data_IF_015100035178
#
_entry.id   IF_015100035178
#
_cell.length_a   1.000
_cell.length_b   1.000
_cell.length_c   1.000
_cell.angle_alpha   90.00
_cell.angle_beta   90.00
_cell.angle_gamma   90.00
#
_symmetry.space_group_name_H-M   'P 1'
#
loop_
_entity.id
_entity.type
_entity.pdbx_description
1 polymer ?
#
# COMPACT_ATOMS: atom_id res chain seq x y z
N UNK A 1 12.90 7.68 -15.45
CA UNK A 1 11.14 7.02 -14.96
C UNK A 1 10.78 6.91 -13.93
N UNK A 2 10.01 7.19 -13.29
CA UNK A 2 9.58 7.28 -11.93
C UNK A 2 8.97 5.85 -11.94
N UNK A 3 8.93 5.47 -10.33
CA UNK A 3 8.05 4.22 -10.06
C UNK A 3 6.18 5.24 -9.44
N UNK A 4 5.93 3.97 -10.09
CA UNK A 4 4.54 4.69 -8.93
C UNK A 4 3.75 3.14 -8.60
N UNK A 5 3.89 3.62 -7.47
CA UNK A 5 3.55 2.45 -5.95
C UNK A 5 2.06 3.26 -5.43
N UNK A 6 0.84 2.17 -5.77
CA UNK A 6 -0.40 1.77 -5.37
C UNK A 6 -0.57 0.80 -4.32
N UNK A 7 -1.53 1.40 -3.66
CA UNK A 7 -2.06 -0.23 -2.54
C UNK A 7 -3.59 -0.55 -3.34
N UNK A 8 -4.33 -1.64 -2.91
CA UNK A 8 -5.22 -2.36 -3.22
C UNK A 8 -5.70 -2.70 -1.51
N UNK A 9 -7.01 -2.64 -1.28
CA UNK A 9 -7.36 -2.68 -0.41
C UNK A 9 -7.47 -4.42 0.04
N UNK A 10 -7.37 -4.91 1.61
CA UNK A 10 -6.63 -6.61 1.55
C UNK A 10 -8.18 -7.32 1.50
N UNK A 11 -9.47 -6.11 1.78
CA UNK A 11 -10.89 -7.04 1.84
C UNK A 11 -11.30 -7.06 -0.04
N UNK A 12 -10.69 -6.91 -0.89
CA UNK A 12 -10.98 -6.87 -2.54
C UNK A 12 -9.95 -8.26 -2.74
N UNK A 13 -9.45 -9.02 -1.58
CA UNK A 13 -8.78 -10.15 -2.15
C UNK A 13 -10.12 -11.53 -1.81
N UNK A 14 -9.87 -12.37 -3.65
CA UNK A 14 -10.88 -13.37 -3.25
C UNK A 14 -9.99 -14.50 -3.72
N UNK A 15 -10.71 -15.47 -3.43
CA UNK A 15 -10.01 -16.92 -4.19
C UNK A 15 -10.26 -17.51 -5.37
N UNK A 16 -9.36 -18.53 -6.62
CA UNK A 16 -9.67 -18.44 -7.78
C UNK A 16 -11.24 -19.64 -7.38
N UNK A 17 -11.60 -18.54 -8.28
CA UNK A 17 -13.22 -19.48 -8.59
C UNK A 17 -14.36 -18.62 -7.63
N UNK A 18 -14.32 -17.68 -7.34
CA UNK A 18 -14.99 -16.85 -6.91
C UNK A 18 -15.31 -16.11 -8.03
N UNK A 19 -16.75 -15.74 -7.27
CA UNK A 19 -17.60 -14.50 -8.39
C UNK A 19 -16.80 -12.88 -8.51
N UNK A 20 -16.54 -12.24 -9.09
CA UNK A 20 -15.44 -10.96 -9.27
C UNK A 20 -17.07 -9.87 -9.37
N UNK A 21 -17.57 -9.28 -8.11
CA UNK A 21 -18.57 -7.99 -8.42
C UNK A 21 -18.24 -7.35 -9.05
N UNK A 22 -19.60 -6.89 -10.00
CA UNK A 22 -19.22 -5.94 -10.80
C UNK A 22 -20.56 -4.67 -9.98
N UNK A 23 -19.33 -3.46 -10.25
CA UNK A 23 -19.79 -2.04 -9.69
C UNK A 23 -20.84 -1.57 -10.36
N UNK A 24 -21.53 -1.64 -11.04
CA UNK A 24 -22.20 -0.77 -12.04
C UNK A 24 -22.67 1.09 -12.35
N UNK A 25 -23.24 1.00 -10.86
CA UNK A 25 -23.29 2.58 -10.00
C UNK A 25 -21.71 2.82 -10.30
N UNK A 26 -20.38 2.03 -10.78
CA UNK A 26 -19.82 3.17 -10.14
C UNK A 26 -18.64 3.12 -10.92
N UNK A 27 -18.55 1.76 -12.10
CA UNK A 27 -18.14 2.24 -13.08
C UNK A 27 -18.73 1.04 -14.60
N UNK A 28 -18.56 1.71 -15.70
CA UNK A 28 -18.79 1.03 -16.73
C UNK A 28 -17.42 0.50 -17.73
N UNK A 29 -16.61 0.77 -17.13
CA UNK A 29 -15.26 0.08 -17.61
C UNK A 29 -14.22 -0.63 -16.99
N UNK A 30 -15.13 -1.68 -16.38
CA UNK A 30 -14.60 -2.58 -15.62
C UNK A 30 -13.18 -2.96 -16.45
N UNK A 31 -11.69 -3.09 -16.22
CA UNK A 31 -10.72 -4.01 -16.80
C UNK A 31 -9.81 -4.91 -15.96
N UNK A 32 -9.38 -5.67 -16.42
CA UNK A 32 -8.38 -6.86 -16.22
C UNK A 32 -6.74 -6.38 -16.17
N UNK A 33 -6.87 -7.04 -15.69
CA UNK A 33 -4.29 -6.60 -15.09
C UNK A 33 -4.15 -7.83 -14.06
N UNK A 34 -3.75 -8.61 -15.03
CA UNK A 34 -3.08 -10.24 -14.72
C UNK A 34 -1.60 -9.62 -14.03
N UNK A 35 -0.89 -9.70 -12.95
CA UNK A 35 0.29 -9.43 -12.48
C UNK A 35 0.79 -10.83 -11.46
N UNK A 36 2.07 -10.86 -11.82
CA UNK A 36 2.67 -11.76 -10.75
C UNK A 36 3.05 -11.05 -8.85
N UNK A 37 2.50 -11.64 -8.41
CA UNK A 37 2.63 -11.00 -7.00
C UNK A 37 4.02 -11.94 -6.23
N UNK A 38 4.51 -11.20 -5.54
CA UNK A 38 5.43 -11.48 -4.35
C UNK A 38 5.06 -11.65 -3.10
N UNK A 39 5.16 -12.82 -2.31
CA UNK A 39 5.07 -13.04 -0.69
C UNK A 39 6.06 -12.87 -0.64
N UNK A 40 6.34 -11.51 0.73
CA UNK A 40 7.50 -11.14 1.40
C UNK A 40 7.35 -12.30 2.55
N UNK A 41 8.44 -13.54 2.68
CA UNK A 41 8.20 -14.04 3.59
C UNK A 41 9.41 -13.82 5.20
N UNK A 42 9.93 -12.56 5.03
CA UNK A 42 11.27 -12.18 5.87
C UNK A 42 10.72 -10.94 5.98
N UNK A 43 10.55 -10.38 7.27
CA UNK A 43 10.12 -8.89 7.42
C UNK A 43 11.53 -7.98 7.23
N UNK A 44 11.87 -7.06 6.80
CA UNK A 44 12.92 -5.94 6.41
C UNK A 44 12.61 -4.58 5.93
N UNK A 45 13.74 -4.03 6.24
CA UNK A 45 13.14 -2.40 6.08
C UNK A 45 14.65 -2.04 5.43
N UNK A 46 15.04 -0.89 3.85
CA UNK A 46 15.63 -0.51 3.08
C UNK A 46 16.52 -1.82 2.57
N UNK A 47 15.96 -2.46 1.61
CA UNK A 47 16.69 -4.11 1.57
C UNK A 47 17.36 -3.97 0.55
N UNK A 48 18.69 -3.91 0.55
CA UNK A 48 19.80 -4.04 -0.87
C UNK A 48 19.29 -5.07 -1.94
N UNK A 49 19.35 -4.63 -3.39
CA UNK A 49 19.51 -5.77 -3.99
C UNK A 49 20.27 -6.81 -4.28
N UNK A 50 21.30 -7.41 -3.52
CA UNK A 50 21.57 -8.64 -3.08
C UNK A 50 21.06 -9.27 -2.23
N UNK A 51 19.93 -9.00 -1.51
CA UNK A 51 18.95 -10.02 -0.36
C UNK A 51 18.06 -10.66 -1.48
N UNK A 52 18.42 -11.62 -1.61
CA UNK A 52 17.16 -12.41 -3.00
C UNK A 52 15.93 -13.25 -1.96
N UNK A 53 15.46 -12.80 -0.78
CA UNK A 53 14.90 -14.29 -0.05
C UNK A 53 13.12 -14.10 -0.05
N UNK A 54 12.55 -13.93 -1.57
CA UNK A 54 11.73 -13.22 -1.90
C UNK A 54 11.10 -14.15 -2.90
N UNK A 55 10.01 -14.84 -2.83
CA UNK A 55 9.42 -15.67 -3.73
C UNK A 55 8.13 -15.08 -3.85
N UNK A 56 7.83 -15.49 -5.46
CA UNK A 56 6.20 -15.59 -5.99
C UNK A 56 5.56 -16.85 -4.99
N UNK A 57 3.84 -16.36 -4.76
CA UNK A 57 2.87 -16.96 -4.47
C UNK A 57 3.20 -18.60 -3.97
N UNK A 58 3.41 -18.69 -3.00
CA UNK A 58 3.35 -20.18 -2.04
C UNK A 58 4.38 -20.84 -2.75
N UNK A 59 4.85 -20.83 -4.03
CA UNK A 59 6.49 -21.53 -4.47
C UNK A 59 7.52 -20.78 -4.36
N UNK A 60 8.54 -21.39 -3.90
CA UNK A 60 9.92 -21.18 -3.50
C UNK A 60 10.77 -20.49 -4.94
N UNK A 61 11.37 -19.45 -5.29
CA UNK A 61 11.75 -19.30 -6.12
C UNK A 61 13.10 -19.95 -7.16
N UNK A 62 13.29 -20.79 -6.26
CA UNK A 62 14.21 -22.09 -6.93
C UNK A 62 13.66 -23.34 -7.68
N UNK A 63 12.52 -22.74 -7.55
CA UNK A 63 11.09 -23.98 -7.91
C UNK A 63 10.54 -23.63 -9.12
N UNK A 64 11.09 -21.87 -9.46
CA UNK A 64 10.05 -21.78 -10.86
C UNK A 64 11.18 -21.07 -11.95
N UNK A 65 10.89 -20.98 -12.96
CA UNK A 65 12.28 -20.97 -14.52
C UNK A 65 12.56 -19.53 -14.13
N UNK A 66 13.46 -19.23 -14.69
CA UNK A 66 14.25 -18.09 -14.41
C UNK A 66 13.52 -16.73 -15.38
N UNK A 67 12.59 -17.40 -15.93
CA UNK A 67 11.78 -16.40 -16.94
C UNK A 67 10.51 -17.08 -17.10
N UNK A 68 9.46 -16.68 -16.04
CA UNK A 68 8.13 -16.88 -16.30
C UNK A 68 7.10 -16.31 -17.51
N UNK A 69 6.14 -17.19 -17.97
CA UNK A 69 5.66 -16.50 -18.71
C UNK A 69 4.43 -16.26 -18.31
N UNK A 70 3.54 -15.09 -18.20
CA UNK A 70 2.03 -14.49 -18.03
C UNK A 70 1.06 -14.71 -18.63
N UNK A 71 0.08 -15.06 -19.15
CA UNK A 71 -1.04 -14.59 -20.03
C UNK A 71 -2.36 -14.97 -19.74
N UNK A 72 -3.20 -14.04 -19.95
CA UNK A 72 -4.27 -13.53 -19.33
C UNK A 72 -5.46 -13.62 -20.82
N UNK A 73 -6.25 -14.55 -20.64
CA UNK A 73 -7.82 -15.02 -21.20
C UNK A 73 -9.14 -14.55 -20.58
N UNK A 74 -9.97 -13.90 -21.53
CA UNK A 74 -11.52 -13.65 -20.94
C UNK A 74 -11.95 -14.07 -22.09
N UNK A 75 -13.05 -14.86 -21.28
CA UNK A 75 -14.06 -16.10 -22.49
C UNK A 75 -12.72 -17.03 -23.29
N UNK A 76 -11.83 -17.58 -23.23
CA UNK A 76 -10.83 -18.02 -23.44
C UNK A 76 -10.30 -17.50 -25.10
N UNK A 77 -10.58 -15.76 -25.39
CA UNK A 77 -9.20 -15.06 -26.13
C UNK A 77 -8.51 -14.54 -25.31
N UNK A 78 -7.08 -14.86 -25.82
CA UNK A 78 -6.08 -14.14 -25.31
C UNK A 78 -6.20 -12.54 -25.14
N UNK A 79 -5.70 -12.06 -24.36
CA UNK A 79 -6.13 -10.69 -23.81
C UNK A 79 -4.53 -10.16 -23.60
N UNK A 80 -3.49 -10.94 -23.18
CA UNK A 80 -2.39 -10.61 -22.74
C UNK A 80 -1.43 -11.59 -22.69
N UNK A 81 0.13 -11.35 -22.91
CA UNK A 81 0.91 -12.42 -23.31
C UNK A 81 2.17 -11.33 -23.20
N UNK A 82 2.75 -11.99 -21.87
CA UNK A 82 4.43 -11.49 -21.85
C UNK A 82 5.25 -12.19 -20.99
N UNK A 83 6.30 -12.32 -20.32
CA UNK A 83 7.38 -12.60 -19.66
C UNK A 83 7.81 -11.57 -18.45
N UNK A 84 7.97 -12.42 -17.82
CA UNK A 84 8.87 -11.31 -16.78
C UNK A 84 10.42 -11.09 -16.95
N UNK A 85 11.21 -11.09 -17.96
CA UNK A 85 11.78 -10.13 -18.53
C UNK A 85 11.45 -8.51 -19.27
N UNK A 86 10.27 -8.91 -19.62
CA UNK A 86 9.48 -7.37 -20.10
C UNK A 86 9.40 -6.40 -19.03
N UNK A 87 9.45 -6.68 -17.56
CA UNK A 87 9.50 -5.73 -16.63
C UNK A 87 10.38 -4.57 -16.52
N UNK A 88 9.72 -3.17 -16.90
CA UNK A 88 10.42 -2.07 -16.80
C UNK A 88 11.51 -2.56 -15.57
N UNK A 89 11.22 -2.37 -14.66
CA UNK A 89 11.69 -2.84 -13.03
C UNK A 89 11.54 -4.32 -12.52
N UNK A 90 12.29 -4.82 -12.50
CA UNK A 90 12.36 -6.27 -11.85
C UNK A 90 12.18 -6.34 -10.32
N UNK A 91 11.77 -7.62 -9.72
CA UNK A 91 11.26 -7.92 -8.52
C UNK A 91 12.52 -7.60 -7.90
N UNK A 92 13.85 -7.22 -7.97
CA UNK A 92 14.68 -7.12 -6.81
C UNK A 92 14.38 -5.32 -6.88
N UNK A 93 14.54 -4.64 -7.67
CA UNK A 93 14.25 -3.23 -7.82
C UNK A 93 13.03 -2.89 -7.47
N UNK A 94 12.07 -3.38 -7.56
CA UNK A 94 10.94 -3.25 -7.06
C UNK A 94 10.85 -3.12 -5.15
N UNK A 95 11.21 -4.16 -5.04
CA UNK A 95 11.65 -4.75 -3.15
C UNK A 95 12.28 -3.28 -2.99
N UNK A 96 13.60 -3.05 -3.68
CA UNK A 96 14.30 -2.22 -2.60
C UNK A 96 13.44 -0.44 -3.06
N UNK A 97 13.04 -0.35 -3.79
CA UNK A 97 12.02 0.67 -3.96
C UNK A 97 11.14 0.71 -2.25
N UNK A 98 10.08 0.03 -2.45
CA UNK A 98 9.27 -0.21 -1.99
C UNK A 98 9.86 -0.17 0.19
N UNK A 99 10.97 -1.14 -0.05
CA UNK A 99 11.84 -1.46 1.53
C UNK A 99 12.71 -0.36 1.80
N UNK A 100 12.25 0.87 1.29
CA UNK A 100 13.21 1.99 1.11
C UNK A 100 12.30 3.12 1.85
N UNK A 101 10.74 3.00 1.94
CA UNK A 101 10.12 3.91 1.95
C UNK A 101 9.15 3.48 3.75
N UNK A 102 9.19 1.95 3.53
CA UNK A 102 8.43 1.23 4.51
C UNK A 102 8.60 -0.59 4.50
N UNK A 103 8.80 -0.74 6.42
CA UNK A 103 8.91 -2.16 6.24
C UNK A 103 8.62 -3.03 5.58
N UNK A 104 8.95 -3.63 4.83
CA UNK A 104 8.10 -5.33 4.31
C UNK A 104 7.83 -5.99 5.47
N UNK A 105 6.49 -6.55 5.92
CA UNK A 105 6.44 -7.44 6.80
C UNK A 105 6.20 -9.18 6.04
N UNK A 106 6.04 -10.25 6.85
CA UNK A 106 5.98 -11.21 6.42
C UNK A 106 4.40 -11.42 6.04
N UNK A 107 4.22 -11.88 4.68
CA UNK A 107 2.76 -12.12 4.74
C UNK A 107 2.47 -10.93 3.40
N UNK A 108 3.12 -9.52 3.42
CA UNK A 108 2.89 -8.53 2.94
C UNK A 108 3.20 -9.24 1.05
N UNK A 109 1.82 -8.67 0.09
CA UNK A 109 2.10 -9.03 -1.10
C UNK A 109 2.48 -7.78 -1.94
N UNK A 110 3.41 -8.23 -2.76
CA UNK A 110 3.50 -7.24 -3.97
C UNK A 110 3.24 -7.64 -5.33
N UNK A 111 2.37 -6.55 -5.72
CA UNK A 111 1.72 -6.82 -7.24
C UNK A 111 2.64 -6.13 -8.02
N UNK A 112 3.58 -6.63 -8.67
CA UNK A 112 4.61 -6.31 -9.71
C UNK A 112 4.16 -5.52 -11.28
N UNK A 113 2.94 -5.03 -11.19
CA UNK A 113 2.59 -4.65 -12.43
C UNK A 113 2.31 -5.72 -13.86
N UNK A 114 1.16 -5.14 -14.80
CA UNK A 114 0.72 -5.62 -15.68
C UNK A 114 1.11 -5.63 -17.17
N UNK A 115 1.28 -6.36 -17.65
CA UNK A 115 2.09 -6.66 -18.85
C UNK A 115 0.79 -5.46 -19.87
N UNK A 116 1.11 -5.39 -21.34
CA UNK A 116 0.32 -4.65 -22.81
C UNK A 116 -0.80 -5.67 -22.85
N UNK A 117 -1.91 -5.21 -23.34
CA UNK A 117 -3.35 -5.96 -23.79
C UNK A 117 -4.62 -5.85 -22.16
N UNK A 118 -4.58 -4.76 -21.65
CA UNK A 118 -5.74 -4.74 -20.74
C UNK A 118 -6.28 -3.93 -21.68
N UNK A 119 -7.72 -4.01 -20.92
CA UNK A 119 -8.58 -3.94 -22.13
C UNK A 119 -9.39 -2.15 -22.58
N UNK A 120 -8.53 -1.05 -21.66
CA UNK A 120 -8.42 0.17 -22.11
C UNK A 120 -7.53 0.45 -23.79
N UNK A 121 -6.19 -0.90 -24.03
CA UNK A 121 -5.78 -0.42 -24.88
C UNK A 121 -6.01 -0.90 -26.15
N UNK A 122 -7.62 -1.67 -26.04
CA UNK A 122 -8.01 -2.28 -27.77
C UNK A 122 -8.68 -1.26 -27.86
N UNK A 123 -8.40 -1.23 -29.63
CA UNK A 123 -9.78 -0.57 -30.03
C UNK A 123 -10.76 -0.85 -31.34
N UNK A 124 -11.86 -1.50 -31.09
CA UNK A 124 -12.57 -0.98 -29.85
C UNK A 124 -12.20 -1.07 -28.49
N UNK A 125 -12.08 -0.19 -27.16
CA UNK A 125 -12.05 -0.95 -25.60
C UNK A 125 -12.90 -1.94 -25.67
N UNK A 126 -12.23 -2.92 -24.60
CA UNK A 126 -12.77 -4.04 -24.24
C UNK A 126 -12.82 -4.26 -22.99
N UNK A 127 -13.80 -4.03 -22.08
CA UNK A 127 -13.80 -4.19 -20.56
C UNK A 127 -15.09 -4.90 -20.50
N UNK A 128 -14.66 -6.13 -19.17
CA UNK A 128 -15.48 -7.20 -18.60
C UNK A 128 -16.99 -6.69 -18.38
N UNK A 129 -17.88 -7.79 -18.53
CA UNK A 129 -19.31 -7.51 -18.60
C UNK A 129 -19.39 -8.91 -17.37
N UNK A 130 -20.76 -8.61 -17.20
CA UNK A 130 -21.66 -9.47 -16.93
C UNK A 130 -21.73 -11.08 -17.25
N UNK A 131 -21.17 -12.13 -16.65
CA UNK A 131 -21.18 -13.71 -17.15
C UNK A 131 -19.71 -14.18 -17.70
N UNK A 132 -18.70 -12.74 -18.19
CA UNK A 132 -17.50 -13.06 -18.83
C UNK A 132 -16.54 -13.60 -17.37
N UNK A 133 -15.75 -14.85 -18.67
CA UNK A 133 -14.68 -15.47 -17.36
C UNK A 133 -13.51 -15.05 -17.61
N UNK A 134 -12.77 -14.79 -17.01
CA UNK A 134 -10.97 -14.48 -17.13
C UNK A 134 -10.48 -15.68 -15.94
N UNK A 135 -9.32 -16.04 -16.89
CA UNK A 135 -8.25 -16.69 -16.49
C UNK A 135 -7.06 -16.24 -17.20
N UNK A 136 -6.11 -15.84 -15.84
CA UNK A 136 -4.80 -15.86 -15.25
C UNK A 136 -3.08 -16.86 -15.69
N UNK A 137 -2.80 -17.10 -16.39
CA UNK A 137 -2.04 -18.20 -16.40
C UNK A 137 -0.49 -17.75 -15.85
N UNK A 138 0.44 -18.49 -15.59
CA UNK A 138 1.98 -18.62 -15.12
C UNK A 138 2.41 -19.48 -15.03
N UNK A 139 3.57 -19.45 -16.02
CA UNK A 139 4.43 -20.46 -16.00
C UNK A 139 4.91 -21.00 -14.86
N UNK A 140 4.55 -22.28 -13.87
CA UNK A 140 5.36 -22.60 -12.91
C UNK A 140 4.23 -22.46 -11.48
N UNK A 141 3.39 -21.47 -11.62
CA UNK A 141 2.21 -21.44 -10.58
C UNK A 141 1.13 -21.57 -10.65
N UNK A 142 0.43 -22.02 -12.26
CA UNK A 142 -0.49 -22.45 -12.21
C UNK A 142 -1.60 -21.65 -13.26
N UNK A 143 -2.90 -21.52 -12.57
CA UNK A 143 -4.10 -21.15 -13.63
C UNK A 143 -4.84 -20.43 -12.54
N UNK A 144 -5.23 -19.34 -12.38
CA UNK A 144 -6.40 -18.75 -11.58
C UNK A 144 -7.69 -18.35 -12.91
N UNK A 145 -8.45 -18.63 -12.47
CA UNK A 145 -9.83 -18.40 -13.05
C UNK A 145 -11.09 -17.69 -12.23
N UNK A 146 -11.55 -16.40 -12.58
CA UNK A 146 -12.65 -16.34 -11.83
C UNK A 146 -13.85 -15.71 -13.18
N UNK A 147 -15.18 -15.43 -12.52
CA UNK A 147 -15.93 -15.48 -12.98
C UNK A 147 -16.95 -13.80 -12.94
N UNK A 148 -17.11 -13.09 -13.55
CA UNK A 148 -17.98 -11.98 -13.64
C UNK A 148 -19.06 -12.10 -13.20
N UNK A 149 -19.10 -11.73 -11.76
CA UNK A 149 -21.18 -11.62 -11.57
C UNK A 149 -21.93 -11.33 -12.19
N UNK A 150 -23.08 -11.72 -12.20
CA UNK A 150 -24.59 -10.78 -12.62
C UNK A 150 -24.22 -10.29 -12.03
N UNK A 151 -24.90 -8.77 -12.40
CA UNK A 151 -25.12 -7.36 -12.07
C UNK A 151 -26.22 -7.33 -11.34
N UNK A 152 -27.34 -8.02 -10.75
CA UNK A 152 -27.43 -8.25 -9.66
C UNK A 152 -27.35 -9.26 -8.49
N UNK A 153 -25.79 -9.38 -8.37
CA UNK A 153 -25.41 -10.66 -7.61
C UNK A 153 -24.93 -9.77 -6.35
N UNK A 154 -25.51 -10.14 -5.03
CA UNK A 154 -25.23 -9.92 -3.77
C UNK A 154 -23.95 -9.60 -3.28
N UNK A 155 -23.76 -8.86 -2.53
CA UNK A 155 -22.19 -8.23 -2.21
C UNK A 155 -22.38 -9.32 -0.73
N UNK A 156 -21.28 -10.16 -0.58
CA UNK A 156 -21.97 -10.69 0.70
C UNK A 156 -20.43 -10.47 1.72
N UNK A 157 -19.63 -9.47 1.10
CA UNK A 157 -18.05 -9.06 2.03
C UNK A 157 -18.33 -9.27 3.86
N UNK A 158 -18.00 -10.30 4.04
CA UNK A 158 -18.34 -10.69 5.50
C UNK A 158 -17.72 -9.93 6.46
N UNK A 159 -18.54 -9.26 7.37
CA UNK A 159 -17.67 -8.58 8.31
C UNK A 159 -16.42 -8.87 8.93
N UNK A 160 -15.33 -7.74 8.50
CA UNK A 160 -13.74 -7.80 9.22
C UNK A 160 -13.17 -8.98 10.47
N UNK A 161 -12.94 -10.17 9.60
CA UNK A 161 -12.25 -10.55 11.13
C UNK A 161 -10.78 -9.66 11.28
N UNK A 162 -10.86 -9.93 12.57
CA UNK A 162 -9.35 -8.85 13.09
C UNK A 162 -8.07 -9.52 12.57
N UNK A 163 -7.26 -9.16 12.16
CA UNK A 163 -5.85 -9.63 11.66
C UNK A 163 -4.71 -9.32 12.88
N UNK A 164 -4.57 -10.32 13.20
CA UNK A 164 -3.61 -10.42 14.50
C UNK A 164 -1.79 -10.11 14.08
N UNK A 165 -1.72 -9.68 12.24
CA UNK A 165 -0.32 -9.30 11.87
C UNK A 165 -0.10 -8.15 12.56
N UNK A 166 1.09 -7.68 13.17
CA UNK A 166 1.83 -6.49 13.33
C UNK A 166 1.55 -5.75 12.72
N UNK A 167 0.87 -4.42 12.07
CA UNK A 167 0.74 -3.82 11.16
C UNK A 167 2.13 -2.27 11.52
N UNK A 168 2.46 -3.00 12.61
CA UNK A 168 3.91 -1.87 13.09
C UNK A 168 5.30 -2.20 12.41
N UNK A 169 6.10 -0.74 11.99
CA UNK A 169 7.20 -0.63 11.38
C UNK A 169 8.51 -0.46 12.73
N UNK A 170 8.19 -2.02 12.80
CA UNK A 170 8.89 -2.32 14.06
C UNK A 170 10.77 -2.47 13.83
N UNK A 171 11.12 -2.53 12.77
CA UNK A 171 12.30 -1.95 12.12
C UNK A 171 12.62 -0.36 12.43
N UNK A 172 11.78 0.26 11.90
CA UNK A 172 12.52 1.46 11.73
C UNK A 172 12.87 2.01 12.98
N UNK A 173 12.96 1.56 14.52
CA UNK A 173 12.57 2.01 16.16
C UNK A 173 14.30 2.26 16.03
N UNK A 174 15.36 1.92 15.09
CA UNK A 174 17.00 2.17 15.35
C UNK A 174 17.60 3.55 15.57
N UNK A 175 16.24 4.85 15.50
CA UNK A 175 16.80 6.06 15.43
C UNK A 175 15.69 6.59 16.25
N UNK A 176 15.00 6.02 17.47
CA UNK A 176 13.63 6.33 18.02
C UNK A 176 13.39 7.73 18.51
N UNK A 177 12.67 9.01 17.34
CA UNK A 177 11.91 9.67 17.45
C UNK A 177 10.33 9.57 17.69
N UNK A 178 10.47 8.37 18.53
CA UNK A 178 8.81 7.97 19.31
C UNK A 178 8.52 8.69 20.54
N UNK A 179 7.19 9.14 20.15
CA UNK A 179 7.11 9.94 21.61
C UNK A 179 5.53 8.98 22.40
N UNK A 180 5.99 8.75 23.26
CA UNK A 180 5.26 8.05 24.01
C UNK A 180 3.42 9.24 24.42
N UNK A 181 2.73 9.01 23.48
CA UNK A 181 1.55 9.62 23.67
C UNK A 181 0.14 8.68 23.48
N UNK A 182 -0.90 9.12 24.93
CA UNK A 182 -1.80 8.24 25.01
C UNK A 182 -1.92 6.64 24.55
N UNK A 183 -0.62 5.88 25.34
CA UNK A 183 -0.31 4.90 25.34
C UNK A 183 -0.29 4.52 24.28
N UNK A 184 0.25 5.15 23.07
CA UNK A 184 1.04 4.61 21.98
C UNK A 184 1.98 5.60 21.67
N UNK A 185 3.42 4.54 20.88
CA UNK A 185 4.29 5.30 20.14
C UNK A 185 3.95 5.85 19.01
N UNK A 186 4.02 7.09 19.00
CA UNK A 186 4.18 8.13 17.96
C UNK A 186 5.23 8.51 17.23
N UNK A 187 5.51 8.90 16.07
CA UNK A 187 6.66 9.40 15.42
C UNK A 187 6.54 11.23 15.95
N UNK A 188 7.04 11.93 15.99
CA UNK A 188 7.18 12.83 16.66
C UNK A 188 8.76 13.81 16.16
N UNK A 189 8.71 14.64 15.79
CA UNK A 189 9.95 16.02 15.98
C UNK A 189 9.55 16.81 16.07
N UNK A 190 10.67 17.75 16.68
CA UNK A 190 10.31 19.51 16.65
C UNK A 190 11.60 19.70 15.65
N UNK A 191 11.48 20.80 15.21
CA UNK A 191 12.30 21.53 14.05
C UNK A 191 12.20 22.82 14.37
N UNK A 192 12.78 23.90 13.66
CA UNK A 192 12.84 24.90 13.43
C UNK A 192 13.57 25.65 15.18
N UNK A 193 12.59 27.02 15.40
CA UNK A 193 13.29 28.23 16.02
C UNK A 193 12.20 27.77 17.37
N UNK A 194 12.67 27.25 18.77
CA UNK A 194 12.20 27.08 19.77
C UNK A 194 10.87 27.61 20.14
N UNK A 195 11.06 29.32 20.50
CA UNK A 195 9.88 29.70 20.75
C UNK A 195 9.32 30.46 19.04
N UNK A 196 9.20 30.42 17.96
CA UNK A 196 8.28 30.71 17.09
C UNK A 196 7.06 30.00 17.08
N UNK A 197 6.03 31.24 15.99
CA UNK A 197 4.74 30.61 15.67
C UNK A 197 4.38 29.21 15.65
N UNK A 198 4.05 28.29 16.47
CA UNK A 198 4.06 26.83 16.21
C UNK A 198 3.23 26.65 14.68
N UNK A 199 3.71 25.75 13.76
CA UNK A 199 3.33 24.69 12.95
C UNK A 199 3.28 23.00 13.07
N UNK A 200 1.85 22.45 13.46
CA UNK A 200 2.00 21.55 12.97
C UNK A 200 1.69 20.76 11.80
N UNK A 201 2.84 19.93 11.24
CA UNK A 201 2.56 18.81 9.94
C UNK A 201 2.21 17.70 10.34
N UNK A 202 0.98 17.20 9.89
CA UNK A 202 0.51 16.00 10.28
C UNK A 202 0.31 14.86 8.96
N UNK A 203 0.71 14.13 8.04
CA UNK A 203 0.15 13.68 6.86
C UNK A 203 -0.36 12.35 6.52
N UNK A 204 -1.44 12.03 6.02
CA UNK A 204 -2.07 11.00 5.45
C UNK A 204 -1.52 9.67 5.39
N UNK A 205 -2.25 8.56 5.68
CA UNK A 205 -1.94 7.20 5.01
C UNK A 205 -1.00 7.33 3.84
N UNK A 206 0.15 6.50 3.82
CA UNK A 206 0.61 6.30 2.32
C UNK A 206 1.61 7.39 1.90
N UNK A 207 1.79 8.49 2.80
CA UNK A 207 2.45 9.68 1.92
C UNK A 207 3.93 9.16 3.46
N UNK A 208 5.17 10.29 2.44
CA UNK A 208 6.62 10.07 3.23
C UNK A 208 6.65 10.99 4.20
N UNK A 209 7.67 10.62 4.89
CA UNK A 209 8.18 11.68 6.34
C UNK A 209 8.48 13.13 5.92
N UNK A 210 8.96 13.01 4.71
CA UNK A 210 9.23 14.32 3.87
C UNK A 210 8.51 14.90 2.86
N UNK A 211 7.15 14.79 3.29
CA UNK A 211 6.32 15.31 2.05
C UNK A 211 6.45 16.99 2.79
N UNK A 212 6.30 17.18 3.56
CA UNK A 212 6.19 18.58 3.89
C UNK A 212 7.69 19.26 3.98
N UNK A 213 8.45 18.68 3.34
CA UNK A 213 10.23 19.00 3.46
C UNK A 213 10.01 20.74 2.80
N UNK A 214 9.48 20.91 1.71
CA UNK A 214 9.72 22.30 0.86
C UNK A 214 8.85 23.09 1.99
N UNK A 215 7.94 23.17 2.48
CA UNK A 215 7.32 24.16 3.69
C UNK A 215 8.21 24.21 4.76
N UNK A 216 8.50 23.04 5.26
CA UNK A 216 9.53 22.70 6.72
C UNK A 216 10.63 23.85 6.40
N UNK A 217 11.43 23.62 5.27
CA UNK A 217 12.87 24.69 4.68
C UNK A 217 12.38 25.79 4.85
N UNK A 218 10.98 26.61 4.45
CA UNK A 218 10.64 27.63 3.68
C UNK A 218 10.75 28.54 5.42
N UNK A 219 9.85 27.52 6.42
CA UNK A 219 9.08 28.01 7.97
C UNK A 219 10.24 27.71 8.70
N UNK A 220 11.42 27.10 9.04
CA UNK A 220 12.19 26.74 10.10
C UNK A 220 13.00 27.23 10.69
N UNK A 221 13.39 28.71 9.72
CA UNK A 221 14.14 29.52 10.36
C UNK A 221 13.11 30.89 11.26
N UNK A 222 12.06 30.64 11.11
CA UNK A 222 10.90 31.66 11.84
C UNK A 222 9.75 31.15 12.51
N UNK A 223 9.93 29.71 12.70
CA UNK A 223 8.44 29.09 13.07
C UNK A 223 8.72 27.73 13.89
N UNK A 224 8.28 27.46 14.86
CA UNK A 224 8.45 25.76 16.00
C UNK A 224 7.34 25.31 14.80
N UNK A 225 8.79 24.25 14.07
CA UNK A 225 7.78 23.25 13.21
C UNK A 225 7.57 21.90 14.28
N UNK A 226 6.44 21.60 14.26
CA UNK A 226 6.07 20.08 15.15
C UNK A 226 5.58 18.91 13.73
N UNK A 227 6.47 18.40 12.88
CA UNK A 227 5.93 17.01 11.92
C UNK A 227 5.65 16.26 13.12
N UNK A 228 4.82 15.23 12.99
CA UNK A 228 4.02 14.06 13.53
C UNK A 228 3.21 13.42 12.67
N UNK A 229 3.41 11.45 12.73
CA UNK A 229 2.84 10.90 12.38
C UNK A 229 1.70 10.66 12.81
N UNK A 230 0.76 10.07 12.76
CA UNK A 230 -1.00 9.22 13.25
C UNK A 230 -0.42 7.80 13.15
N UNK A 231 -1.04 7.41 14.80
CA UNK A 231 -0.84 5.79 14.58
C UNK A 231 -0.72 5.15 13.36
N UNK A 232 0.07 4.28 12.51
CA UNK A 232 -0.03 3.54 11.07
C UNK A 232 0.05 4.52 10.16
N UNK A 233 0.55 5.98 10.26
CA UNK A 233 1.16 6.29 9.38
C UNK A 233 2.69 6.63 9.29
N UNK A 234 3.61 6.32 8.75
CA UNK A 234 4.58 7.22 8.29
C UNK A 234 5.86 6.16 9.27
N UNK A 235 6.27 6.69 10.30
CA UNK A 235 6.79 5.92 11.47
C UNK A 235 6.34 5.84 12.77
N UNK A 236 4.81 5.93 12.33
CA UNK A 236 4.52 6.01 13.65
C UNK A 236 3.96 4.27 13.88
N UNK A 237 4.19 3.27 14.63
CA UNK A 237 3.90 1.97 14.54
C UNK A 237 2.01 1.94 14.87
N UNK A 238 1.77 0.81 14.43
CA UNK A 238 0.28 0.92 14.84
C UNK A 238 0.34 -0.54 16.13
N UNK A 239 -0.59 -0.20 17.02
CA UNK A 239 -0.79 -1.12 17.56
C UNK A 239 -1.71 -2.11 17.39
N UNK A 240 -1.86 -3.82 17.52
CA UNK A 240 -2.85 -4.03 17.20
C UNK A 240 -4.25 -4.55 18.10
N UNK A 241 -3.85 -4.00 18.92
CA UNK A 241 -5.14 -3.86 20.24
C UNK A 241 -5.33 -2.02 19.88
N UNK A 242 -5.17 -1.14 18.76
CA UNK A 242 -5.68 -0.01 19.01
C UNK A 242 -6.99 0.09 18.11
N UNK A 243 -8.31 0.35 18.71
CA UNK A 243 -8.81 1.03 17.56
C UNK A 243 -9.00 1.65 16.67
N UNK A 244 -8.84 2.27 15.42
CA UNK A 244 -8.48 3.26 14.72
C UNK A 244 -9.31 4.36 14.44
N UNK A 245 -10.36 5.42 15.24
CA UNK A 245 -11.52 5.71 14.75
C UNK A 245 -11.28 7.10 14.17
N UNK A 246 -11.77 7.92 14.09
CA UNK A 246 -12.13 9.19 13.99
C UNK A 246 -11.60 10.20 15.40
N UNK A 247 -12.15 10.07 16.54
CA UNK A 247 -12.13 10.33 17.84
C UNK A 247 -10.95 9.63 18.12
N UNK A 248 -10.06 8.37 17.75
CA UNK A 248 -8.63 8.19 18.14
C UNK A 248 -7.75 8.50 18.11
N UNK A 249 -7.77 9.38 16.88
CA UNK A 249 -7.20 10.37 15.66
C UNK A 249 -7.28 11.74 16.48
N UNK A 250 -8.04 12.14 16.79
CA UNK A 250 -8.62 13.52 17.10
C UNK A 250 -7.70 13.68 18.64
N UNK A 251 -7.94 12.59 19.55
CA UNK A 251 -7.41 12.42 21.18
C UNK A 251 -5.76 12.21 20.91
N UNK A 252 -5.24 11.55 19.94
CA UNK A 252 -3.84 11.06 19.74
C UNK A 252 -2.94 12.49 19.18
N UNK A 253 -3.79 13.17 17.98
CA UNK A 253 -3.36 15.01 18.11
C UNK A 253 -3.75 15.80 19.01
N UNK A 254 -4.59 15.57 20.05
CA UNK A 254 -4.63 16.53 21.24
C UNK A 254 -3.40 16.24 22.05
N UNK A 255 -3.69 14.80 22.40
CA UNK A 255 -2.33 14.73 23.50
C UNK A 255 -0.98 15.17 22.80
N UNK A 256 -0.80 14.93 21.38
CA UNK A 256 0.57 15.19 21.10
C UNK A 256 0.95 17.17 20.96
N UNK A 257 -0.21 18.16 20.91
CA UNK A 257 -0.48 19.10 21.47
C UNK A 257 0.55 19.56 22.05
N UNK A 258 -0.21 18.85 23.46
CA UNK A 258 0.38 18.75 24.78
C UNK A 258 1.81 18.34 24.97
N UNK A 259 2.14 17.70 24.39
CA UNK A 259 3.62 16.82 24.33
C UNK A 259 4.45 17.83 23.68
N UNK A 260 4.11 18.77 23.05
CA UNK A 260 4.31 19.66 22.05
C UNK A 260 4.45 21.34 22.86
N UNK A 261 3.50 21.31 23.54
CA UNK A 261 3.13 22.84 24.12
C UNK A 261 2.84 23.60 23.21
N UNK A 262 1.80 23.00 22.70
CA UNK A 262 1.25 23.97 21.58
C UNK A 262 -0.12 23.99 21.38
N UNK A 263 -0.77 23.92 22.78
CA UNK A 263 -2.67 23.80 22.83
C UNK A 263 -3.14 25.17 22.67
N UNK A 264 -2.76 26.28 22.77
CA UNK A 264 -3.20 27.37 22.59
C UNK A 264 -3.18 28.05 21.12
N UNK A 265 -2.65 28.48 20.14
CA UNK A 265 -2.66 28.75 19.05
C UNK A 265 -1.37 27.88 18.04
N UNK A 266 -1.57 26.86 17.51
CA UNK A 266 -0.71 25.97 16.88
C UNK A 266 -1.83 26.37 15.05
N UNK A 267 -1.26 26.67 14.11
CA UNK A 267 -1.32 26.63 12.63
C UNK A 267 -1.22 24.69 12.55
N UNK A 268 -2.44 24.15 12.43
CA UNK A 268 -2.39 22.88 11.84
C UNK A 268 -2.14 22.91 10.32
N UNK A 269 -1.66 22.14 9.55
CA UNK A 269 -1.71 22.08 8.43
C UNK A 269 -1.74 20.11 7.91
N UNK A 270 -2.50 19.80 8.14
CA UNK A 270 -3.24 18.54 8.01
C UNK A 270 -3.46 17.78 6.45
N UNK A 271 -3.05 16.84 5.77
CA UNK A 271 -3.32 16.24 4.30
C UNK A 271 -3.65 14.99 4.98
N UNK A 272 -5.10 14.67 4.23
CA UNK A 272 -5.22 12.99 4.26
C UNK A 272 -6.03 13.03 3.25
N UNK A 273 -5.67 11.60 2.15
CA UNK A 273 -6.14 11.54 1.11
C UNK A 273 -7.38 10.57 1.70
N UNK A 274 -8.56 10.95 1.23
CA UNK A 274 -9.68 10.44 1.69
C UNK A 274 -9.95 9.27 -0.17
N UNK A 275 -10.01 8.11 0.73
CA UNK A 275 -10.38 6.98 -0.08
C UNK A 275 -11.98 6.55 -0.14
#
# INVERSE_FOLDING_TARGET
MHRVILTKRATSIIGPRDQILLHPNFTSTFDYEEEIEVIVLKSDFQISEENDVWGPVAVPKETLPANQKIQTFVNQEKRQEATLNELIFNIPKLIVTISAAQTLQVGDVLATGTPTGIGFGFRPMKFLEAGDEISGSVTGLGILTNRIASSDAVNTTSEREESYIPVANQKAFFNSRLTKVNGKHLFYQRLGVENGPPVSFTHGLGAPTNYFQALITKLQSTHSLHPLDMEGHGLSPTSALSSLSIASSAQDFHHMSEVAGTNNDVTVIVIQWAV
#
